data_IF_795169987411
#
_entry.id   IF_795169987411
#
_cell.length_a   1.000
_cell.length_b   1.000
_cell.length_c   1.000
_cell.angle_alpha   90.00
_cell.angle_beta   90.00
_cell.angle_gamma   90.00
#
_symmetry.space_group_name_H-M   'P 1'
#
loop_
_entity.id
_entity.type
_entity.pdbx_description
1 polymer ?
#
# COMPACT_ATOMS: atom_id res chain seq x y z
N UNK A 1 71.14 -22.18 -6.75
CA UNK A 1 72.48 -21.89 -6.57
C UNK A 1 72.43 -20.10 -6.25
N UNK A 2 73.11 -20.18 -4.96
CA UNK A 2 73.45 -18.91 -4.29
C UNK A 2 73.12 -18.58 -2.81
N UNK A 3 73.55 -19.53 -1.75
CA UNK A 3 74.17 -19.42 -0.71
C UNK A 3 75.03 -17.81 -0.31
N UNK A 4 74.99 -16.87 0.73
CA UNK A 4 75.60 -16.31 1.48
C UNK A 4 75.34 -16.10 2.82
N UNK A 5 76.19 -16.87 3.68
CA UNK A 5 75.78 -16.57 5.06
C UNK A 5 76.54 -15.36 5.53
N UNK A 6 76.86 -14.98 7.36
CA UNK A 6 76.72 -13.61 7.56
C UNK A 6 77.88 -12.99 7.94
N UNK A 7 78.29 -11.87 8.31
CA UNK A 7 79.29 -11.40 9.24
C UNK A 7 78.45 -10.37 10.42
N UNK A 8 78.89 -10.94 11.33
CA UNK A 8 79.26 -10.23 13.01
C UNK A 8 79.65 -8.80 12.43
N UNK A 9 79.48 -7.99 13.62
CA UNK A 9 79.99 -6.70 14.40
C UNK A 9 79.34 -6.17 15.58
N UNK A 10 79.86 -6.30 16.81
CA UNK A 10 80.04 -6.14 17.94
C UNK A 10 80.07 -4.61 18.53
N UNK A 11 78.98 -4.38 19.39
CA UNK A 11 79.86 -3.41 20.57
C UNK A 11 79.09 -2.41 20.71
N UNK A 12 78.48 -1.76 22.26
CA UNK A 12 78.86 -0.67 22.82
C UNK A 12 77.70 0.66 22.68
N UNK A 13 76.66 0.65 23.84
CA UNK A 13 77.01 1.08 24.50
C UNK A 13 76.48 2.78 24.34
N UNK A 14 74.95 2.81 25.05
CA UNK A 14 75.46 4.14 25.81
C UNK A 14 73.53 4.75 26.57
N UNK A 15 73.49 4.81 28.20
CA UNK A 15 72.55 5.00 28.44
C UNK A 15 72.06 6.47 28.07
N UNK A 16 70.55 6.70 27.91
CA UNK A 16 70.05 7.66 28.13
C UNK A 16 68.69 7.62 28.78
N UNK A 17 68.53 7.76 29.64
CA UNK A 17 66.99 7.99 30.26
C UNK A 17 65.65 8.02 29.53
N UNK A 18 64.76 7.30 29.83
CA UNK A 18 63.14 7.13 29.69
C UNK A 18 62.73 8.34 30.25
N UNK A 19 62.12 9.36 29.47
CA UNK A 19 61.15 10.86 29.96
C UNK A 19 59.92 9.76 29.37
N UNK A 20 59.00 10.02 30.61
CA UNK A 20 57.96 8.80 30.36
C UNK A 20 56.68 9.40 29.64
N UNK A 21 56.34 9.27 28.58
CA UNK A 21 55.26 9.97 27.56
C UNK A 21 54.05 9.82 28.78
N UNK A 22 53.91 11.08 28.75
CA UNK A 22 52.39 11.20 29.78
C UNK A 22 51.26 10.92 28.72
N UNK A 23 50.60 9.89 28.86
CA UNK A 23 49.17 9.55 27.52
C UNK A 23 47.88 10.57 27.96
N UNK A 24 48.50 11.39 27.17
CA UNK A 24 46.69 12.63 26.77
C UNK A 24 46.01 12.18 27.09
N UNK A 25 45.00 11.76 28.12
CA UNK A 25 43.71 11.40 28.33
C UNK A 25 43.22 12.05 27.15
N UNK A 26 42.46 11.81 26.39
CA UNK A 26 41.34 12.14 25.25
C UNK A 26 39.78 11.94 25.93
N UNK A 27 39.04 13.03 25.84
CA UNK A 27 37.62 13.06 26.82
C UNK A 27 37.03 12.11 25.98
N UNK A 28 36.15 10.95 25.94
CA UNK A 28 34.87 10.94 24.99
C UNK A 28 34.39 11.63 24.09
N UNK A 29 34.62 11.89 22.96
CA UNK A 29 33.73 13.13 21.89
C UNK A 29 32.43 12.21 22.18
N UNK A 30 31.30 13.38 22.71
CA UNK A 30 29.88 13.15 23.06
C UNK A 30 29.32 13.33 21.57
N UNK A 31 28.67 12.36 21.06
CA UNK A 31 27.81 12.31 20.18
C UNK A 31 26.87 14.00 20.18
N UNK A 32 27.18 14.63 18.77
CA UNK A 32 25.78 15.37 19.49
C UNK A 32 24.37 14.90 19.76
N UNK A 33 23.81 15.49 20.49
CA UNK A 33 22.28 15.28 20.73
C UNK A 33 21.28 16.14 19.85
N UNK A 34 20.80 14.60 18.87
CA UNK A 34 20.19 15.51 18.29
C UNK A 34 18.56 15.35 18.61
N UNK A 35 18.33 17.01 18.51
CA UNK A 35 16.90 17.19 19.11
C UNK A 35 15.90 15.70 18.32
N UNK A 36 15.25 15.23 19.63
CA UNK A 36 14.06 14.41 18.97
C UNK A 36 13.40 15.13 18.01
N UNK A 37 13.12 14.69 16.76
CA UNK A 37 12.42 14.79 15.70
C UNK A 37 10.82 14.22 16.35
N UNK A 38 9.98 14.53 17.69
CA UNK A 38 8.56 14.37 17.74
C UNK A 38 7.67 14.88 16.90
N UNK A 39 7.53 14.11 15.83
CA UNK A 39 5.99 14.74 15.10
C UNK A 39 5.67 14.25 13.85
N UNK A 40 7.01 13.90 13.17
CA UNK A 40 6.37 13.67 11.98
C UNK A 40 5.37 11.69 11.90
N UNK A 41 4.57 11.68 12.46
CA UNK A 41 3.87 10.66 12.18
C UNK A 41 4.32 10.10 10.26
N UNK A 42 4.80 9.50 10.19
CA UNK A 42 4.55 8.90 8.92
C UNK A 42 3.31 8.39 8.71
N UNK A 43 2.60 8.96 8.05
CA UNK A 43 1.15 8.77 7.09
C UNK A 43 1.62 7.43 6.65
N UNK A 44 1.14 5.85 6.97
CA UNK A 44 1.23 4.88 6.76
C UNK A 44 0.68 4.52 5.42
N UNK A 45 1.20 4.03 4.41
CA UNK A 45 0.77 4.31 3.02
C UNK A 45 -0.07 2.64 3.17
N UNK A 46 -1.08 2.75 3.12
CA UNK A 46 -2.17 1.49 3.16
C UNK A 46 -2.39 1.20 1.39
N UNK A 47 -3.01 -0.10 1.29
CA UNK A 47 -3.60 -0.44 0.19
C UNK A 47 -5.17 -0.84 0.87
N UNK A 48 -6.38 -0.75 -0.12
CA UNK A 48 -7.27 -0.94 -0.45
C UNK A 48 -8.06 -1.77 -1.44
N UNK A 49 -9.01 -2.43 -1.29
CA UNK A 49 -9.26 -3.31 -3.02
C UNK A 49 -10.34 -2.50 -3.16
N UNK A 50 -10.90 -2.31 -4.37
CA UNK A 50 -11.79 -1.80 -5.11
C UNK A 50 -12.37 -2.70 -5.97
N UNK A 51 -13.71 -2.21 -6.66
CA UNK A 51 -14.40 -2.87 -7.80
C UNK A 51 -15.25 -1.63 -8.34
N UNK A 52 -14.76 -2.13 -9.77
CA UNK A 52 -15.56 -1.17 -10.77
C UNK A 52 -16.69 -1.77 -11.35
N UNK A 53 -18.43 -1.93 -11.05
CA UNK A 53 -19.13 -3.05 -10.92
C UNK A 53 -19.36 -2.57 -12.25
N UNK A 54 -20.80 -3.88 -12.80
CA UNK A 54 -20.94 -3.85 -14.21
C UNK A 54 -22.08 -2.81 -14.61
N UNK A 55 -22.82 -1.94 -13.68
CA UNK A 55 -22.94 -0.94 -14.33
C UNK A 55 -22.21 0.40 -14.70
N UNK A 56 -20.92 0.55 -14.27
CA UNK A 56 -20.12 1.47 -14.75
C UNK A 56 -19.04 0.72 -15.70
N UNK A 57 -18.89 -0.48 -15.87
CA UNK A 57 -18.10 -0.55 -16.76
C UNK A 57 -19.26 -1.03 -18.47
N UNK A 58 -20.31 -1.14 -18.34
CA UNK A 58 -20.95 -1.28 -19.71
C UNK A 58 -21.16 -0.04 -19.98
N UNK A 59 -20.97 1.03 -19.71
CA UNK A 59 -21.27 2.56 -19.90
C UNK A 59 -19.86 3.11 -19.91
N UNK A 60 -18.70 2.04 -19.84
CA UNK A 60 -16.91 2.84 -20.66
C UNK A 60 -16.96 3.71 -19.50
N UNK A 61 -17.15 3.66 -17.99
CA UNK A 61 -16.49 4.62 -17.01
C UNK A 61 -15.51 4.38 -16.46
N UNK A 62 -14.71 2.87 -16.64
CA UNK A 62 -13.70 2.69 -16.13
C UNK A 62 -12.43 4.09 -15.86
N UNK A 63 -12.47 4.14 -16.97
CA UNK A 63 -11.19 5.16 -17.23
C UNK A 63 -11.47 6.99 -16.26
N UNK A 64 -13.04 7.12 -16.20
CA UNK A 64 -13.34 8.12 -15.43
C UNK A 64 -13.25 8.32 -13.96
N UNK A 65 -13.64 6.86 -13.38
CA UNK A 65 -13.46 6.82 -11.89
C UNK A 65 -12.25 6.34 -11.61
N UNK A 66 -11.00 5.73 -12.65
CA UNK A 66 -9.90 5.84 -12.26
C UNK A 66 -8.89 7.19 -12.09
N UNK A 67 -9.12 7.99 -12.83
CA UNK A 67 -8.66 9.28 -12.76
C UNK A 67 -9.36 10.34 -11.71
N UNK A 68 -10.76 9.58 -10.96
CA UNK A 68 -10.78 10.34 -9.47
C UNK A 68 -10.14 9.82 -8.59
N UNK A 69 -9.70 8.11 -8.55
CA UNK A 69 -8.80 7.85 -7.78
C UNK A 69 -6.81 9.01 -7.48
N UNK A 70 -6.71 8.37 -8.90
CA UNK A 70 -5.51 8.72 -8.94
C UNK A 70 -5.32 10.36 -8.74
N UNK A 71 -5.84 11.79 -9.40
CA UNK A 71 -6.25 12.88 -9.13
C UNK A 71 -6.64 12.96 -7.46
N UNK A 72 -6.71 12.41 -6.84
CA UNK A 72 -7.11 12.19 -5.33
C UNK A 72 -5.52 11.69 -4.68
N UNK A 73 -4.25 11.34 -5.47
CA UNK A 73 -3.28 11.02 -5.09
C UNK A 73 -2.93 8.88 -4.80
N UNK A 74 -4.22 8.36 -5.05
CA UNK A 74 -4.59 7.42 -4.83
C UNK A 74 -3.49 6.49 -5.77
N UNK A 75 -2.81 5.34 -5.84
CA UNK A 75 -1.87 4.85 -7.16
C UNK A 75 -2.55 3.48 -7.10
N UNK A 76 -2.66 3.07 -8.42
CA UNK A 76 -3.67 1.58 -8.62
C UNK A 76 -2.01 1.20 -9.38
N UNK A 77 -2.43 -0.29 -8.26
CA UNK A 77 -0.90 -0.74 -7.74
C UNK A 77 -1.00 -2.33 -8.56
N UNK A 78 -2.58 -2.79 -8.67
CA UNK A 78 -2.85 -3.81 -9.45
C UNK A 78 -4.42 -3.59 -10.40
N UNK A 79 -4.62 -4.34 -11.59
CA UNK A 79 -5.68 -3.86 -11.82
C UNK A 79 -6.29 -5.21 -12.98
N UNK A 80 -7.01 -5.81 -12.80
CA UNK A 80 -7.54 -6.59 -13.45
C UNK A 80 -9.26 -6.65 -14.07
N UNK A 81 -9.32 -6.62 -15.30
CA UNK A 81 -10.86 -6.62 -15.81
C UNK A 81 -11.77 -8.41 -16.09
N UNK A 82 -12.62 -8.51 -15.55
CA UNK A 82 -12.77 -10.17 -15.19
C UNK A 82 -14.21 -10.42 -15.37
N UNK A 83 -15.02 -10.89 -15.48
CA UNK A 83 -16.51 -11.81 -14.86
C UNK A 83 -16.47 -12.47 -14.45
N UNK A 84 -16.72 -12.25 -13.24
CA UNK A 84 -17.29 -12.87 -12.08
C UNK A 84 -17.88 -14.48 -12.23
N UNK A 85 -17.49 -15.29 -11.98
CA UNK A 85 -18.54 -16.59 -11.82
C UNK A 85 -19.64 -16.24 -10.67
N UNK A 86 -20.73 -16.84 -10.72
CA UNK A 86 -21.47 -17.41 -9.53
C UNK A 86 -21.27 -17.73 -8.37
N UNK A 87 -20.48 -18.35 -8.30
CA UNK A 87 -19.15 -18.76 -7.45
C UNK A 87 -18.71 -18.25 -6.41
N UNK A 88 -17.57 -17.16 -7.71
CA UNK A 88 -16.99 -15.78 -7.03
C UNK A 88 -17.97 -15.10 -6.25
N UNK A 89 -18.88 -14.93 -6.99
CA UNK A 89 -19.98 -13.38 -6.37
C UNK A 89 -20.28 -14.35 -5.21
N UNK A 90 -20.56 -15.31 -4.78
CA UNK A 90 -21.07 -15.71 -3.60
C UNK A 90 -20.30 -15.72 -2.21
N UNK A 91 -19.18 -16.52 -3.24
CA UNK A 91 -17.59 -16.62 -1.88
C UNK A 91 -17.31 -14.61 -1.22
N UNK A 92 -17.20 -13.83 -2.43
CA UNK A 92 -16.98 -12.67 -2.02
C UNK A 92 -17.57 -11.77 -0.73
N UNK A 93 -19.05 -12.08 -1.55
CA UNK A 93 -20.04 -11.60 -0.75
C UNK A 93 -20.90 -12.26 0.38
N UNK A 94 -20.16 -13.18 0.51
CA UNK A 94 -20.87 -14.14 1.61
C UNK A 94 -21.35 -13.92 2.94
N UNK A 95 -20.38 -12.55 3.65
CA UNK A 95 -20.67 -11.98 4.38
C UNK A 95 -22.52 -11.58 4.74
N UNK A 96 -22.76 -10.68 3.56
CA UNK A 96 -24.23 -10.34 2.97
C UNK A 96 -24.94 -11.94 3.06
N UNK A 97 -24.51 -13.14 2.85
CA UNK A 97 -25.09 -14.07 2.44
C UNK A 97 -27.30 -14.26 3.33
N UNK A 98 -26.90 -13.91 4.27
CA UNK A 98 -28.25 -14.07 5.30
C UNK A 98 -29.26 -12.05 4.93
N UNK A 99 -28.54 -11.33 4.33
CA UNK A 99 -29.83 -10.83 3.66
C UNK A 99 -30.32 -10.66 3.03
N UNK A 100 -31.96 -10.29 2.11
CA UNK A 100 -32.82 -9.93 1.45
C UNK A 100 -32.17 -9.44 0.22
N UNK A 101 -31.25 -8.96 0.19
CA UNK A 101 -30.61 -8.23 -1.20
C UNK A 101 -29.62 -9.31 -1.71
N UNK A 102 -29.10 -10.26 -1.29
CA UNK A 102 -27.93 -10.82 -1.58
C UNK A 102 -27.97 -11.24 -2.75
N UNK A 103 -29.17 -12.55 -3.51
CA UNK A 103 -29.04 -12.63 -4.32
C UNK A 103 -29.36 -11.84 -5.47
N UNK A 104 -30.09 -10.67 -5.22
CA UNK A 104 -30.15 -9.44 -6.39
C UNK A 104 -28.24 -9.05 -6.63
N UNK A 105 -27.73 -8.68 -5.38
CA UNK A 105 -26.45 -8.35 -5.68
C UNK A 105 -25.68 -9.37 -6.45
N UNK A 106 -25.59 -10.86 -6.03
CA UNK A 106 -24.92 -11.55 -6.96
C UNK A 106 -25.23 -11.50 -8.47
N UNK A 107 -26.16 -11.27 -8.76
CA UNK A 107 -27.07 -11.66 -10.19
C UNK A 107 -26.60 -10.23 -10.68
N UNK A 108 -26.50 -9.30 -9.78
CA UNK A 108 -25.76 -7.90 -10.31
C UNK A 108 -24.55 -8.37 -10.88
N UNK A 109 -23.55 -8.50 -9.97
CA UNK A 109 -21.91 -8.34 -10.02
C UNK A 109 -21.75 -9.64 -10.82
N UNK A 110 -22.85 -10.48 -11.16
CA UNK A 110 -22.38 -11.43 -12.83
C UNK A 110 -22.69 -11.24 -14.05
N UNK A 111 -23.83 -9.58 -13.83
CA UNK A 111 -24.49 -9.56 -15.44
C UNK A 111 -23.93 -9.10 -16.50
N UNK A 112 -22.39 -8.39 -15.80
CA UNK A 112 -21.30 -8.21 -17.06
C UNK A 112 -19.64 -8.17 -16.15
N UNK A 113 -18.83 -7.79 -16.67
CA UNK A 113 -17.63 -7.34 -16.71
C UNK A 113 -17.23 -6.19 -15.97
N UNK A 114 -16.44 -6.56 -14.68
CA UNK A 114 -16.16 -5.84 -13.24
C UNK A 114 -14.63 -5.54 -13.63
N UNK A 115 -14.27 -4.24 -12.87
CA UNK A 115 -12.89 -4.00 -12.67
C UNK A 115 -12.54 -4.19 -11.06
N UNK A 116 -11.70 -5.30 -10.73
CA UNK A 116 -11.23 -5.39 -9.43
C UNK A 116 -9.77 -4.83 -9.19
N UNK A 117 -9.03 -4.11 -8.48
CA UNK A 117 -8.07 -3.10 -8.27
C UNK A 117 -7.43 -2.96 -6.91
N UNK A 118 -6.59 -2.78 -6.92
CA UNK A 118 -5.49 -2.67 -5.56
C UNK A 118 -5.07 -0.90 -5.59
N UNK A 119 -5.78 -0.11 -4.69
CA UNK A 119 -5.83 1.32 -4.59
C UNK A 119 -4.56 1.22 -3.75
N UNK A 120 -3.68 2.18 -3.85
CA UNK A 120 -2.50 2.34 -2.78
C UNK A 120 -2.24 3.64 -2.33
N UNK A 121 -1.98 4.38 -1.16
CA UNK A 121 -1.77 5.74 -0.96
C UNK A 121 -2.16 5.74 0.64
N UNK A 122 -2.25 7.31 1.23
CA UNK A 122 -1.73 7.58 2.48
C UNK A 122 -3.43 6.75 2.66
N UNK A 123 -4.05 6.50 4.01
CA UNK A 123 -5.17 6.45 4.95
C UNK A 123 -6.36 5.90 3.35
N UNK A 124 -5.34 4.60 2.53
CA UNK A 124 -6.52 4.80 0.88
C UNK A 124 -7.63 3.91 1.53
N UNK A 125 -7.94 3.40 2.26
CA UNK A 125 -9.10 2.59 2.79
C UNK A 125 -10.58 3.64 2.94
N UNK A 126 -9.85 4.70 3.98
CA UNK A 126 -10.80 6.14 4.57
C UNK A 126 -10.68 6.64 3.12
N UNK A 127 -9.64 7.22 2.50
CA UNK A 127 -9.82 7.59 0.99
C UNK A 127 -10.74 7.35 -0.13
N UNK A 128 -10.33 6.43 -0.21
CA UNK A 128 -11.41 5.51 -1.02
C UNK A 128 -12.49 5.90 -0.82
N UNK A 129 -13.26 5.88 0.27
CA UNK A 129 -14.91 5.40 0.83
C UNK A 129 -15.25 7.43 0.93
N UNK A 130 -13.81 7.97 0.88
CA UNK A 130 -14.70 9.65 0.82
C UNK A 130 -15.08 9.15 -0.38
N UNK A 131 -13.77 9.11 -1.39
CA UNK A 131 -14.02 9.65 -3.27
C UNK A 131 -15.34 8.57 -3.94
N UNK A 132 -15.81 7.67 -3.21
CA UNK A 132 -16.81 6.87 -3.26
C UNK A 132 -18.34 7.60 -3.01
N UNK A 133 -18.08 8.25 -2.18
CA UNK A 133 -19.25 8.61 -1.70
C UNK A 133 -20.27 7.67 -0.91
N UNK A 134 -21.27 8.28 -0.69
CA UNK A 134 -22.70 7.71 0.24
C UNK A 134 -22.89 6.41 -0.73
N UNK A 135 -23.71 5.46 -0.36
CA UNK A 135 -23.85 4.46 -0.85
C UNK A 135 -25.05 4.16 -1.92
N UNK A 136 -26.34 5.17 -1.26
CA UNK A 136 -27.10 5.60 -2.13
C UNK A 136 -26.67 7.08 -2.59
N UNK A 137 -26.87 6.81 -3.92
CA UNK A 137 -26.36 8.58 -4.39
C UNK A 137 -27.17 9.33 -4.41
N UNK A 138 -28.40 9.34 -4.05
CA UNK A 138 -29.29 11.10 -3.59
C UNK A 138 -28.70 11.44 -2.26
N UNK A 139 -27.87 11.09 -1.44
CA UNK A 139 -27.18 11.39 -0.71
C UNK A 139 -25.54 11.30 -0.88
N UNK A 140 -25.14 11.06 -1.96
CA UNK A 140 -23.82 11.25 -2.08
C UNK A 140 -23.34 12.49 -2.27
N UNK A 141 -22.45 13.16 -1.34
CA UNK A 141 -21.46 14.79 -1.90
C UNK A 141 -21.31 14.87 -3.43
N UNK A 142 -21.68 16.03 -3.71
CA UNK A 142 -21.17 15.93 -4.90
C UNK A 142 -19.67 15.55 -5.50
N UNK A 143 -19.11 15.51 -6.55
CA UNK A 143 -17.97 15.21 -7.00
C UNK A 143 -17.68 13.83 -6.47
N UNK A 144 -18.69 13.15 -5.44
CA UNK A 144 -18.25 11.50 -5.68
C UNK A 144 -18.19 10.80 -6.67
N UNK A 145 -17.64 9.65 -6.66
CA UNK A 145 -18.10 8.83 -7.77
C UNK A 145 -19.64 8.57 -7.99
N UNK A 146 -20.06 7.72 -6.59
CA UNK A 146 -21.46 7.83 -6.45
C UNK A 146 -22.21 8.68 -6.86
N UNK A 147 -22.08 9.98 -7.01
CA UNK A 147 -22.78 11.13 -7.23
C UNK A 147 -22.34 11.23 -8.51
N UNK A 148 -21.57 11.24 -9.38
CA UNK A 148 -21.06 11.47 -10.57
C UNK A 148 -21.69 9.95 -11.42
N UNK A 149 -22.00 9.08 -11.50
CA UNK A 149 -21.99 8.24 -11.75
C UNK A 149 -22.88 6.99 -11.81
N UNK A 150 -23.56 6.75 -10.44
CA UNK A 150 -24.29 5.98 -10.19
C UNK A 150 -26.01 6.12 -10.59
N UNK A 151 -26.59 4.76 -10.78
CA UNK A 151 -27.47 4.71 -11.15
C UNK A 151 -28.89 4.69 -10.50
N UNK A 152 -28.62 3.79 -9.43
CA UNK A 152 -29.64 3.62 -7.76
C UNK A 152 -28.44 3.03 -6.65
N UNK A 153 -28.87 2.64 -5.64
CA UNK A 153 -28.37 2.07 -4.69
C UNK A 153 -27.49 0.29 -5.13
N UNK A 154 -28.51 -0.18 -5.95
CA UNK A 154 -27.91 -1.32 -6.33
C UNK A 154 -27.10 -0.95 -7.67
N UNK A 155 -27.07 -0.05 -8.41
CA UNK A 155 -25.92 0.25 -9.48
C UNK A 155 -25.65 1.32 -9.17
N UNK A 156 -24.79 0.96 -8.12
CA UNK A 156 -23.83 2.28 -7.64
C UNK A 156 -22.16 2.09 -7.71
N UNK A 157 -21.88 2.12 -8.93
CA UNK A 157 -20.81 1.96 -9.51
C UNK A 157 -19.46 1.45 -8.97
N UNK A 158 -18.78 1.33 -7.65
CA UNK A 158 -18.21 1.28 -7.49
C UNK A 158 -18.33 0.35 -5.97
N UNK A 159 -17.64 -0.58 -5.73
CA UNK A 159 -17.23 -1.49 -4.03
C UNK A 159 -15.56 -0.75 -3.74
N UNK A 160 -15.82 -0.66 -2.23
CA UNK A 160 -14.46 -0.37 -1.76
C UNK A 160 -14.59 -1.21 -0.23
N UNK A 161 -13.16 -1.80 0.10
CA UNK A 161 -12.83 -1.93 1.43
C UNK A 161 -13.48 -1.08 2.81
N UNK A 162 -14.03 -1.46 3.34
CA UNK A 162 -14.73 -0.60 4.96
C UNK A 162 -13.35 -1.03 6.03
N UNK A 163 -12.83 -1.69 5.63
CA UNK A 163 -11.39 -1.56 6.98
C UNK A 163 -10.23 -2.09 6.80
N UNK A 164 -8.98 -1.96 6.89
CA UNK A 164 -7.39 -2.54 6.32
C UNK A 164 -7.82 -3.83 6.45
N UNK A 165 -8.73 -4.76 7.54
CA UNK A 165 -8.63 -6.05 7.69
C UNK A 165 -9.17 -6.71 6.85
N UNK A 166 -10.53 -5.83 5.94
CA UNK A 166 -11.59 -6.38 5.12
C UNK A 166 -10.19 -6.06 3.74
N UNK A 167 -9.88 -5.50 3.29
CA UNK A 167 -8.85 -4.90 2.01
C UNK A 167 -7.72 -5.74 2.64
N UNK A 168 -7.42 -6.30 3.09
CA UNK A 168 -6.05 -7.57 2.77
C UNK A 168 -6.78 -8.66 2.30
N UNK A 169 -7.92 -9.28 2.96
CA UNK A 169 -9.03 -10.33 2.94
C UNK A 169 -9.17 -9.84 0.65
N UNK A 170 -10.19 -9.07 0.58
CA UNK A 170 -10.44 -9.20 -0.09
C UNK A 170 -9.48 -8.65 -1.45
N UNK A 171 -8.56 -8.09 -1.06
CA UNK A 171 -6.89 -8.22 -1.96
C UNK A 171 -7.03 -9.01 -2.24
N UNK A 172 -6.49 -10.58 -1.43
CA UNK A 172 -5.89 -11.46 -1.43
C UNK A 172 -6.83 -12.88 -2.06
N UNK A 173 -8.39 -12.33 -2.22
CA UNK A 173 -9.03 -13.12 -3.12
C UNK A 173 -8.96 -12.99 -4.13
N UNK A 174 -8.58 -11.86 -5.06
CA UNK A 174 -8.47 -11.26 -6.24
C UNK A 174 -6.97 -11.28 -7.33
N UNK A 175 -6.29 -11.27 -6.06
CA UNK A 175 -4.25 -11.03 -6.39
C UNK A 175 -3.44 -11.69 -5.66
N UNK A 176 -2.80 -12.28 -6.08
CA UNK A 176 -1.26 -12.88 -6.15
C UNK A 176 -0.64 -11.87 -5.59
N UNK A 177 0.46 -12.00 -4.46
CA UNK A 177 0.96 -11.12 -3.97
C UNK A 177 1.93 -10.43 -5.06
N UNK A 178 2.64 -11.55 -6.23
CA UNK A 178 3.32 -10.76 -7.40
C UNK A 178 2.65 -10.05 -8.64
N UNK A 179 1.15 -10.17 -8.39
CA UNK A 179 0.61 -9.41 -9.47
C UNK A 179 0.20 -7.31 -8.87
N UNK A 180 1.03 -7.38 -7.78
CA UNK A 180 0.54 -6.56 -7.18
C UNK A 180 2.18 -5.70 -7.27
N UNK A 181 2.14 -4.88 -8.30
CA UNK A 181 3.49 -3.72 -8.49
C UNK A 181 3.45 -2.32 -8.46
N UNK A 182 3.75 -2.18 -6.97
CA UNK A 182 4.13 -0.19 -7.14
C UNK A 182 4.42 -0.04 -5.99
#
# INVERSE_FOLDING_TARGET
VGRFTPLSGTDSGDRTTSQGLRKRHIPPIRPPSFPDIQGFATMAIERTFSIIKPDATRRNLTGKINAVFEDAGLRIVAQKRIHMSQAQAESFYGVHRERPFFKDLVSFMISGPVVVQVLEGENAVARNRELMGATNPANAAPGTIRKLFAESIEANSVHGSDSPENAAIEIAYFFAGSEIVG
#
